data_IF_746490393077
#
_entry.id   IF_746490393077
#
_cell.length_a   1.000
_cell.length_b   1.000
_cell.length_c   1.000
_cell.angle_alpha   90.00
_cell.angle_beta   90.00
_cell.angle_gamma   90.00
#
_symmetry.space_group_name_H-M   'P 1'
#
loop_
_entity.id
_entity.type
_entity.pdbx_description
1 polymer ?
#
# COMPACT_ATOMS: atom_id res chain seq x y z
N UNK A 1 0.13 6.11 -7.48
CA UNK A 1 -1.30 5.80 -7.66
C UNK A 1 -1.53 4.24 -7.68
N UNK A 2 -2.81 4.07 -7.63
CA UNK A 2 -3.01 2.12 -6.85
C UNK A 2 -3.32 1.61 -8.10
N UNK A 3 -2.91 1.77 -9.21
CA UNK A 3 -3.06 1.63 -10.64
C UNK A 3 -2.05 1.06 -11.32
N UNK A 4 -0.74 1.93 -11.00
CA UNK A 4 0.43 1.43 -10.96
C UNK A 4 0.30 0.20 -10.22
N UNK A 5 0.41 0.13 -8.53
CA UNK A 5 0.43 -1.05 -7.83
C UNK A 5 0.14 -2.28 -8.83
N UNK A 6 -1.21 -1.72 -9.27
CA UNK A 6 -2.05 -3.25 -9.92
C UNK A 6 -1.68 -3.62 -11.21
N UNK A 7 -0.58 -2.54 -11.79
CA UNK A 7 0.18 -2.77 -12.91
C UNK A 7 1.30 -3.69 -12.21
N UNK A 8 2.28 -3.47 -11.31
CA UNK A 8 3.02 -3.86 -11.02
C UNK A 8 3.09 -5.00 -10.61
N UNK A 9 1.93 -5.68 -9.69
CA UNK A 9 1.34 -6.98 -8.98
C UNK A 9 0.53 -8.05 -9.54
N UNK A 10 0.99 -7.46 -11.36
CA UNK A 10 0.40 -8.56 -12.30
C UNK A 10 -1.27 -7.90 -12.19
N UNK A 11 -1.66 -7.54 -12.16
CA UNK A 11 -3.05 -6.98 -12.22
C UNK A 11 -3.87 -7.31 -13.22
N UNK A 12 -2.77 -6.67 -14.70
CA UNK A 12 -2.97 -6.31 -15.75
C UNK A 12 -4.04 -5.06 -16.02
N UNK A 13 -3.94 -4.59 -17.64
CA UNK A 13 -4.40 -3.26 -17.87
C UNK A 13 -5.69 -2.99 -17.88
N UNK A 14 -6.51 -3.74 -17.91
CA UNK A 14 -7.91 -4.31 -17.47
C UNK A 14 -8.45 -3.39 -16.23
N UNK A 15 -7.78 -4.25 -15.38
CA UNK A 15 -8.25 -4.15 -13.79
C UNK A 15 -7.65 -2.72 -13.28
N UNK A 16 -6.10 -2.38 -13.87
CA UNK A 16 -5.70 -1.27 -13.83
C UNK A 16 -7.03 -0.17 -14.00
N UNK A 17 -7.02 0.03 -14.94
CA UNK A 17 -7.79 0.86 -15.34
C UNK A 17 -9.12 1.05 -14.53
N UNK A 18 -9.81 0.49 -14.19
CA UNK A 18 -11.29 0.18 -13.28
C UNK A 18 -10.68 0.77 -11.82
N UNK A 19 -9.30 0.41 -11.40
CA UNK A 19 -8.56 0.87 -10.22
C UNK A 19 -8.03 2.52 -10.20
N UNK A 20 -7.86 2.51 -11.71
CA UNK A 20 -7.91 3.81 -11.79
C UNK A 20 -9.22 5.08 -11.62
N UNK A 21 -10.47 4.66 -12.37
CA UNK A 21 -11.51 4.98 -12.25
C UNK A 21 -11.77 5.12 -10.80
N UNK A 22 -11.71 4.35 -9.73
CA UNK A 22 -11.87 3.84 -8.72
C UNK A 22 -12.53 5.70 -7.71
N UNK A 23 -13.91 5.81 -7.32
CA UNK A 23 -14.37 7.17 -6.55
C UNK A 23 -13.62 6.74 -5.51
N UNK A 24 -12.94 5.63 -4.83
CA UNK A 24 -12.49 5.87 -3.43
C UNK A 24 -11.14 4.45 -3.34
N UNK A 25 -10.56 4.87 -2.55
CA UNK A 25 -9.46 3.93 -2.24
C UNK A 25 -9.99 2.40 -1.83
N UNK A 26 -11.25 2.11 -0.37
CA UNK A 26 -12.28 1.43 -0.61
C UNK A 26 -12.79 0.63 -2.13
N UNK A 27 -13.32 1.03 -2.78
CA UNK A 27 -13.70 0.43 -4.30
C UNK A 27 -12.71 -0.08 -4.91
N UNK A 28 -11.25 0.54 -4.72
CA UNK A 28 -10.00 0.05 -5.75
C UNK A 28 -9.87 -1.35 -4.85
N UNK A 29 -9.59 -1.30 -3.38
CA UNK A 29 -9.97 -1.94 -2.67
C UNK A 29 -10.70 -3.15 -3.40
N UNK A 30 -11.87 -3.50 -3.14
CA UNK A 30 -12.86 -4.20 -3.20
C UNK A 30 -12.26 -4.79 -5.41
N UNK A 31 -12.12 -4.00 -5.75
CA UNK A 31 -12.07 -4.63 -7.41
C UNK A 31 -10.56 -5.60 -6.82
N UNK A 32 -9.64 -4.96 -6.61
CA UNK A 32 -8.51 -6.09 -6.17
C UNK A 32 -9.18 -7.28 -5.52
N UNK A 33 -10.06 -6.81 -4.77
CA UNK A 33 -10.79 -8.82 -3.73
C UNK A 33 -11.08 -9.24 -4.54
N UNK A 34 -12.06 -8.72 -5.40
CA UNK A 34 -12.63 -9.94 -6.91
C UNK A 34 -11.90 -10.03 -7.95
N UNK A 35 -10.45 -9.75 -8.27
CA UNK A 35 -9.42 -10.29 -8.54
C UNK A 35 -8.60 -11.23 -7.97
N UNK A 36 -8.79 -11.26 -6.51
CA UNK A 36 -7.88 -12.27 -6.33
C UNK A 36 -6.18 -11.61 -5.89
N UNK A 37 -6.71 -10.42 -5.98
CA UNK A 37 -5.22 -9.39 -6.31
C UNK A 37 -5.46 -8.49 -4.92
N UNK A 38 -5.82 -8.58 -3.43
CA UNK A 38 -6.29 -7.94 -2.38
C UNK A 38 -4.51 -8.06 -1.81
N UNK A 39 -4.58 -9.20 -1.40
CA UNK A 39 -3.46 -9.23 -0.87
C UNK A 39 -1.76 -8.69 -1.21
N UNK A 40 -1.67 -9.45 -2.99
CA UNK A 40 -0.64 -8.90 -3.39
C UNK A 40 0.05 -7.49 -3.16
N UNK A 41 -1.20 -6.88 -3.91
CA UNK A 41 -1.41 -5.46 -3.97
C UNK A 41 -1.60 -4.58 -2.80
N UNK A 42 -2.16 -4.96 -1.49
CA UNK A 42 -2.25 -4.84 -0.16
C UNK A 42 -0.39 -4.29 0.06
N UNK A 43 -0.28 -5.54 0.16
CA UNK A 43 0.78 -5.63 1.04
C UNK A 43 2.28 -4.46 -0.32
N UNK A 44 2.00 -4.55 -1.14
CA UNK A 44 3.02 -3.56 -1.81
C UNK A 44 2.57 -1.87 -1.39
N UNK A 45 1.06 -1.61 -1.43
CA UNK A 45 0.87 -0.65 -0.82
C UNK A 45 1.29 -0.21 0.81
N UNK A 46 1.69 -1.06 1.70
CA UNK A 46 2.00 -1.25 2.89
C UNK A 46 3.69 -0.70 2.44
N UNK A 47 4.19 -1.49 1.90
CA UNK A 47 5.47 -1.09 1.98
C UNK A 47 5.84 0.32 0.55
N UNK A 48 5.28 1.02 0.04
CA UNK A 48 5.33 2.09 -0.26
C UNK A 48 4.89 3.14 0.45
N UNK A 49 4.13 3.09 1.39
CA UNK A 49 3.36 4.19 2.39
C UNK A 49 4.04 3.92 3.32
N UNK A 50 4.81 3.12 3.72
CA UNK A 50 6.27 3.05 4.65
C UNK A 50 7.60 3.65 3.79
N UNK A 51 7.93 3.30 3.13
CA UNK A 51 8.82 3.95 2.53
C UNK A 51 8.86 5.91 2.60
N UNK A 52 7.44 5.91 2.50
CA UNK A 52 7.10 7.41 2.57
C UNK A 52 7.01 7.91 3.80
N UNK A 53 6.53 7.22 4.61
CA UNK A 53 6.69 8.05 5.66
C UNK A 53 7.98 8.31 6.49
N UNK A 54 9.43 7.17 6.11
CA UNK A 54 10.52 7.06 6.00
C UNK A 54 10.96 8.38 5.33
N UNK A 55 11.06 8.52 4.56
CA UNK A 55 11.17 9.41 3.51
C UNK A 55 10.92 10.90 4.21
N UNK A 56 9.63 11.16 4.27
CA UNK A 56 9.04 12.69 5.31
C UNK A 56 9.92 12.72 6.58
N UNK A 57 9.99 11.62 7.08
CA UNK A 57 11.07 11.49 8.34
C UNK A 57 12.60 11.94 8.55
N UNK A 58 12.85 11.31 7.20
CA UNK A 58 14.42 11.91 6.91
C UNK A 58 14.34 13.47 6.48
N UNK A 59 13.30 13.86 5.88
CA UNK A 59 13.35 14.99 5.58
C UNK A 59 13.10 16.27 6.87
N UNK A 60 11.89 15.66 7.15
CA UNK A 60 11.43 16.75 8.76
C UNK A 60 13.26 16.84 9.45
N UNK A 61 13.56 15.61 9.57
CA UNK A 61 15.08 15.58 10.60
C UNK A 61 16.21 16.15 9.89
N UNK A 62 16.02 17.15 8.44
CA UNK A 62 17.36 17.31 7.62
C UNK A 62 18.05 15.95 7.35
N UNK A 63 17.94 15.00 7.21
CA UNK A 63 19.23 14.00 7.79
C UNK A 63 19.11 13.00 6.22
N UNK A 64 20.16 12.13 5.98
CA UNK A 64 20.27 11.80 4.43
C UNK A 64 19.71 10.50 4.94
N UNK A 65 18.90 9.91 6.23
CA UNK A 65 18.18 8.39 6.37
C UNK A 65 17.34 8.88 7.52
N UNK A 66 16.07 7.92 7.56
CA UNK A 66 15.17 8.04 8.32
C UNK A 66 15.76 7.93 9.95
N UNK A 67 15.35 8.71 11.07
CA UNK A 67 15.85 8.30 12.76
C UNK A 67 15.04 7.20 12.96
N UNK A 68 13.48 7.16 12.09
CA UNK A 68 12.52 6.23 12.51
C UNK A 68 12.33 5.18 11.55
N UNK A 69 12.19 3.36 11.82
CA UNK A 69 11.95 2.62 11.52
C UNK A 69 9.85 2.56 11.04
N UNK A 70 9.04 2.50 9.89
CA UNK A 70 7.80 2.96 9.62
C UNK A 70 7.52 1.26 9.01
N UNK A 71 6.37 1.04 10.63
CA UNK A 71 5.46 -0.52 10.00
C UNK A 71 4.26 -0.31 9.46
N UNK A 72 3.34 -0.35 8.33
CA UNK A 72 2.26 -0.47 7.95
C UNK A 72 2.06 -1.59 7.96
N UNK A 73 0.38 -1.42 8.57
CA UNK A 73 -0.33 -2.94 8.53
C UNK A 73 -1.92 -2.23 7.60
N UNK A 74 -2.26 -3.06 6.25
CA UNK A 74 -3.39 -2.87 5.75
C UNK A 74 -4.40 -3.51 6.52
N UNK A 75 -5.97 -2.99 6.99
CA UNK A 75 -6.60 -3.92 7.55
C UNK A 75 -7.83 -4.02 6.73
N UNK A 76 -8.86 -4.95 6.85
CA UNK A 76 -10.09 -4.81 6.66
C UNK A 76 -11.39 -3.39 6.88
N UNK A 77 -12.29 -3.10 6.12
CA UNK A 77 -13.15 -2.07 7.01
C UNK A 77 -13.56 -2.13 8.17
N UNK A 78 -13.46 -3.11 8.92
CA UNK A 78 -13.94 -3.21 9.93
C UNK A 78 -12.51 -2.75 11.08
N UNK A 79 -11.55 -3.03 10.72
CA UNK A 79 -10.33 -3.26 11.10
C UNK A 79 -9.97 -4.46 12.00
N UNK A 80 -10.43 -5.37 11.83
CA UNK A 80 -10.48 -6.95 12.42
C UNK A 80 -9.83 -7.54 12.05
N UNK A 81 -9.65 -7.43 10.98
CA UNK A 81 -8.04 -8.42 10.28
C UNK A 81 -7.20 -7.60 9.37
N UNK A 82 -6.36 -8.34 9.00
CA UNK A 82 -4.98 -7.70 8.50
C UNK A 82 -4.81 -8.21 7.02
N UNK A 83 -4.95 -7.37 6.14
CA UNK A 83 -5.24 -7.26 4.38
C UNK A 83 -3.40 -7.88 4.26
N UNK A 84 -2.42 -6.80 4.56
CA UNK A 84 -1.29 -6.43 4.33
C UNK A 84 -0.21 -6.13 5.33
N UNK A 85 1.10 -6.47 5.08
CA UNK A 85 1.90 -5.56 6.21
C UNK A 85 3.23 -5.52 5.69
N UNK A 86 3.97 -4.29 6.03
CA UNK A 86 5.33 -3.92 5.48
C UNK A 86 5.76 -3.59 6.93
N UNK A 87 6.78 -3.56 6.74
CA UNK A 87 7.85 -2.82 7.94
C UNK A 87 8.99 -3.91 8.36
N UNK A 88 9.75 -3.59 9.17
CA UNK A 88 10.65 -3.95 10.46
C UNK A 88 10.43 -3.52 11.88
N UNK A 89 10.30 -4.35 12.61
CA UNK A 89 10.38 -3.37 14.24
C UNK A 89 11.95 -3.01 14.10
N UNK A 90 12.16 -1.79 14.78
CA UNK A 90 13.34 -1.45 14.83
C UNK A 90 14.71 -2.70 16.00
N UNK A 91 15.56 -2.90 15.11
CA UNK A 91 16.73 -3.88 16.41
C UNK A 91 17.13 -2.98 17.43
#
# INVERSE_FOLDING_TARGET
MLDAITLDMDGGPALAARVAEAPTARHAYALWEAAGKLGPCGRELCRRTAGELERRAAEAAGASASPVAAQVVLVDAAGERMIGMFGRMAR
#
